data_IF_720282418063
#
_entry.id   IF_720282418063
#
_cell.length_a   1.000
_cell.length_b   1.000
_cell.length_c   1.000
_cell.angle_alpha   90.00
_cell.angle_beta   90.00
_cell.angle_gamma   90.00
#
_symmetry.space_group_name_H-M   'P 1'
#
loop_
_entity.id
_entity.type
_entity.pdbx_description
1 polymer ?
#
# COMPACT_ATOMS: atom_id res chain seq x y z
N UNK A 1 -45.57 -23.50 -25.48
CA UNK A 1 -45.63 -22.81 -23.80
C UNK A 1 -43.96 -22.37 -24.14
N UNK A 2 -44.26 -21.02 -23.15
CA UNK A 2 -42.97 -20.50 -22.34
C UNK A 2 -43.47 -18.86 -21.94
N UNK A 3 -42.97 -18.83 -20.71
CA UNK A 3 -43.69 -17.98 -19.66
C UNK A 3 -42.91 -16.50 -19.36
N UNK A 4 -43.23 -15.34 -19.46
CA UNK A 4 -42.74 -14.36 -19.30
C UNK A 4 -42.13 -14.13 -17.88
N UNK A 5 -41.25 -14.05 -17.82
CA UNK A 5 -41.24 -12.98 -16.94
C UNK A 5 -40.18 -12.27 -16.54
N UNK A 6 -40.33 -10.01 -16.10
CA UNK A 6 -39.48 -9.31 -15.76
C UNK A 6 -39.17 -9.59 -14.33
N UNK A 7 -37.48 -9.24 -14.08
CA UNK A 7 -37.56 -9.38 -12.58
C UNK A 7 -36.23 -7.46 -12.77
N UNK A 8 -36.42 -6.82 -12.50
CA UNK A 8 -37.07 -6.10 -10.71
C UNK A 8 -35.60 -5.71 -10.57
N UNK A 9 -35.44 -4.33 -10.07
CA UNK A 9 -34.88 -3.72 -8.90
C UNK A 9 -33.82 -4.17 -7.87
N UNK A 10 -32.46 -3.29 -8.70
CA UNK A 10 -31.01 -3.86 -8.00
C UNK A 10 -31.71 -2.80 -6.55
N UNK A 11 -32.21 -3.09 -5.38
CA UNK A 11 -32.14 -2.46 -4.26
C UNK A 11 -30.83 -2.56 -3.40
N UNK A 12 -30.54 -1.35 -3.55
CA UNK A 12 -29.61 -1.05 -2.22
C UNK A 12 -29.88 -1.74 -1.07
N UNK A 13 -28.31 -2.51 -0.69
CA UNK A 13 -28.39 -2.89 0.82
C UNK A 13 -27.84 -1.93 1.70
N UNK A 14 -28.19 -0.87 2.27
CA UNK A 14 -27.78 -0.45 3.22
C UNK A 14 -27.75 -1.29 4.86
N UNK A 15 -25.98 -2.19 4.65
CA UNK A 15 -25.73 -2.83 5.76
C UNK A 15 -25.52 -2.51 6.71
N UNK A 16 -26.29 -2.29 7.74
CA UNK A 16 -26.20 -2.04 9.44
C UNK A 16 -26.54 -3.59 9.74
N UNK A 17 -25.53 -4.10 9.64
CA UNK A 17 -25.49 -5.73 10.02
C UNK A 17 -24.32 -6.18 11.29
N UNK A 18 -25.43 -6.27 12.35
CA UNK A 18 -25.34 -8.15 13.25
C UNK A 18 -24.04 -8.17 13.32
N UNK A 19 -23.95 -8.10 15.09
CA UNK A 19 -22.19 -9.20 15.75
C UNK A 19 -23.22 -10.20 15.84
N UNK A 20 -22.22 -11.59 14.92
CA UNK A 20 -22.68 -12.42 14.79
C UNK A 20 -21.86 -13.54 13.66
N UNK A 21 -21.30 -13.57 13.09
CA UNK A 21 -20.56 -14.31 11.99
C UNK A 21 -19.29 -14.41 12.12
N UNK A 22 -18.17 -15.16 13.14
CA UNK A 22 -17.07 -15.43 12.65
C UNK A 22 -15.93 -14.28 12.47
N UNK A 23 -16.05 -14.09 13.11
CA UNK A 23 -14.77 -12.84 13.04
C UNK A 23 -13.60 -13.52 13.11
N UNK A 24 -12.41 -13.11 12.49
CA UNK A 24 -11.28 -13.46 11.81
C UNK A 24 -10.54 -13.41 13.43
N UNK A 25 -9.38 -15.02 13.45
CA UNK A 25 -9.49 -15.33 15.08
C UNK A 25 -8.43 -14.15 15.16
N UNK A 26 -7.38 -13.64 14.31
CA UNK A 26 -6.24 -12.43 15.06
C UNK A 26 -7.33 -11.37 15.30
N UNK A 27 -8.50 -10.63 15.19
CA UNK A 27 -9.19 -9.57 15.52
C UNK A 27 -9.74 -10.23 16.90
N UNK A 28 -9.95 -11.26 17.84
CA UNK A 28 -10.62 -11.62 18.64
C UNK A 28 -9.44 -11.49 19.47
N UNK A 29 -8.21 -11.83 19.06
CA UNK A 29 -7.17 -11.61 20.15
C UNK A 29 -6.63 -10.45 20.39
N UNK A 30 -6.90 -9.00 19.11
CA UNK A 30 -6.74 -7.32 19.52
C UNK A 30 -8.07 -6.92 20.22
N UNK A 31 -9.54 -7.78 20.41
CA UNK A 31 -10.34 -7.61 21.58
C UNK A 31 -9.90 -7.87 23.03
N UNK A 32 -9.26 -8.72 23.33
CA UNK A 32 -8.87 -9.17 24.51
C UNK A 32 -7.28 -8.31 24.83
N UNK A 33 -6.38 -7.73 23.94
CA UNK A 33 -5.64 -6.75 23.98
C UNK A 33 -6.59 -5.27 24.63
N UNK A 34 -7.45 -4.99 23.60
CA UNK A 34 -8.35 -3.62 23.76
C UNK A 34 -8.67 -3.33 25.38
N UNK A 35 -9.38 -5.13 25.38
CA UNK A 35 -9.58 -4.88 26.78
C UNK A 35 -9.05 -5.40 28.10
N UNK A 36 -7.89 -5.32 27.64
CA UNK A 36 -6.85 -5.66 29.10
C UNK A 36 -6.39 -6.75 29.47
N UNK A 37 -7.12 -7.88 28.79
CA UNK A 37 -6.62 -9.26 29.37
C UNK A 37 -5.35 -9.96 28.74
N UNK A 38 -5.05 -8.97 27.63
CA UNK A 38 -3.40 -9.90 26.84
C UNK A 38 -2.72 -8.47 27.30
N UNK A 39 -1.20 -8.05 26.92
CA UNK A 39 -0.43 -7.49 26.69
C UNK A 39 -0.56 -7.38 25.12
N UNK A 40 0.31 -6.32 24.65
CA UNK A 40 0.61 -6.09 23.34
C UNK A 40 1.59 -7.27 22.69
N UNK A 41 2.66 -7.29 23.83
CA UNK A 41 3.67 -8.64 22.69
C UNK A 41 2.79 -9.74 22.43
N UNK A 42 1.64 -10.05 23.38
CA UNK A 42 0.40 -11.48 23.02
C UNK A 42 0.12 -11.17 21.72
N UNK A 43 0.04 -10.12 21.13
CA UNK A 43 -1.25 -10.09 19.68
C UNK A 43 -0.51 -8.82 18.82
N UNK A 44 0.94 -8.92 18.76
CA UNK A 44 1.95 -7.81 17.87
C UNK A 44 1.33 -8.98 16.08
N UNK A 45 1.64 -10.37 16.76
CA UNK A 45 1.16 -10.86 15.11
C UNK A 45 0.14 -10.85 14.69
N UNK A 46 -1.00 -10.63 15.48
CA UNK A 46 -1.91 -10.48 14.96
C UNK A 46 -2.49 -9.23 14.32
N UNK A 47 -1.81 -7.84 15.09
CA UNK A 47 -1.59 -6.26 14.41
C UNK A 47 -1.14 -6.89 12.98
N UNK A 48 0.04 -7.97 13.16
CA UNK A 48 0.87 -8.04 11.67
C UNK A 48 -0.39 -8.22 10.62
N UNK A 49 -1.04 -9.16 11.23
CA UNK A 49 -2.20 -10.07 9.88
C UNK A 49 -3.22 -8.91 9.73
N UNK A 50 -3.64 -8.09 10.59
CA UNK A 50 -4.94 -6.51 10.01
C UNK A 50 -3.85 -5.78 9.39
N UNK A 51 -2.48 -5.69 9.75
CA UNK A 51 -1.69 -4.71 9.13
C UNK A 51 -1.54 -5.10 7.26
N UNK A 52 -1.42 -6.20 6.92
CA UNK A 52 -1.02 -6.25 5.73
C UNK A 52 -2.37 -6.37 5.05
N UNK A 53 -3.50 -6.43 5.51
CA UNK A 53 -5.03 -6.85 4.84
C UNK A 53 -5.53 -4.92 4.56
N UNK A 54 -4.49 -4.36 5.07
CA UNK A 54 -5.16 -2.61 4.79
C UNK A 54 -4.21 -2.05 3.89
N UNK A 55 -2.73 -2.26 4.01
CA UNK A 55 -1.78 -1.40 3.61
C UNK A 55 -2.10 -1.39 1.80
N UNK A 56 -2.65 -2.26 1.06
CA UNK A 56 -2.79 -2.30 0.00
C UNK A 56 -3.94 -0.93 0.01
N UNK A 57 -5.05 -0.27 0.56
CA UNK A 57 -6.12 0.20 0.52
C UNK A 57 -5.98 1.93 0.06
N UNK A 58 -5.82 2.50 -0.71
CA UNK A 58 -5.57 3.91 -0.84
C UNK A 58 -6.24 4.45 0.15
N UNK A 59 -5.59 5.54 0.88
CA UNK A 59 -5.83 6.27 1.65
C UNK A 59 -6.57 5.83 3.20
N UNK A 60 -5.64 4.75 3.41
CA UNK A 60 -5.65 3.82 4.63
C UNK A 60 -4.87 4.62 5.78
N UNK A 61 -5.08 4.53 6.87
CA UNK A 61 -4.32 5.36 7.75
C UNK A 61 -4.19 4.07 9.44
N UNK A 62 -3.52 4.37 10.19
CA UNK A 62 -3.69 3.28 11.75
C UNK A 62 -4.49 3.75 12.04
N UNK A 63 -5.28 4.96 11.72
CA UNK A 63 -6.50 5.21 13.47
C UNK A 63 -7.77 4.63 13.03
N UNK A 64 -7.73 4.94 11.22
CA UNK A 64 -9.23 4.53 10.69
C UNK A 64 -9.34 2.81 10.18
N UNK A 65 -8.24 2.57 9.95
CA UNK A 65 -8.32 1.16 8.87
C UNK A 65 -7.84 0.16 9.55
N UNK A 66 -6.90 0.30 10.71
CA UNK A 66 -6.26 -0.53 11.70
C UNK A 66 -7.36 -0.74 12.45
N UNK A 67 -7.82 -2.50 13.06
CA UNK A 67 -8.78 -2.33 14.37
C UNK A 67 -8.03 -2.13 15.25
N UNK A 68 -8.78 -1.15 16.11
CA UNK A 68 -8.04 -0.44 17.62
C UNK A 68 -6.62 0.21 17.19
N UNK A 69 -6.31 0.85 16.04
CA UNK A 69 -5.34 1.58 15.99
C UNK A 69 -5.48 2.82 16.00
N UNK A 70 -5.87 3.23 16.63
CA UNK A 70 -6.03 4.70 17.13
C UNK A 70 -5.34 4.64 18.43
N UNK A 71 -5.63 3.60 19.20
CA UNK A 71 -4.90 3.24 20.60
C UNK A 71 -3.09 3.05 20.48
N UNK A 72 -2.73 2.53 18.92
CA UNK A 72 -1.64 2.55 18.81
C UNK A 72 -0.37 3.29 18.91
N UNK A 73 0.67 3.37 19.92
CA UNK A 73 1.79 4.33 20.14
C UNK A 73 2.45 3.98 18.99
N UNK A 74 3.46 5.18 18.17
CA UNK A 74 4.33 4.93 16.83
C UNK A 74 5.30 4.18 17.31
N UNK A 75 5.63 3.70 18.66
CA UNK A 75 6.94 2.31 18.90
C UNK A 75 5.71 0.63 18.18
N UNK A 76 4.37 0.74 18.49
CA UNK A 76 3.60 -0.68 18.24
C UNK A 76 3.48 0.00 17.10
N UNK A 77 3.24 0.62 16.57
CA UNK A 77 3.24 0.84 14.73
C UNK A 77 4.37 0.13 13.94
N UNK A 78 5.85 0.68 14.54
CA UNK A 78 6.87 0.22 14.02
C UNK A 78 6.99 -1.45 14.19
N UNK A 79 6.60 -2.07 15.51
CA UNK A 79 6.80 -3.29 15.75
C UNK A 79 5.88 -3.90 14.78
N UNK A 80 4.82 -3.50 14.53
CA UNK A 80 3.62 -4.20 13.31
C UNK A 80 4.06 -4.54 12.51
N UNK A 81 5.12 -3.32 11.90
CA UNK A 81 5.63 -3.37 10.83
C UNK A 81 6.46 -4.44 10.54
N UNK A 82 7.51 -4.68 11.58
CA UNK A 82 8.88 -5.44 11.54
C UNK A 82 8.17 -6.49 11.96
N UNK A 83 7.29 -7.09 12.38
CA UNK A 83 6.76 -8.29 13.21
C UNK A 83 6.32 -8.83 11.38
N UNK A 84 5.57 -7.71 10.58
CA UNK A 84 4.85 -8.10 9.30
C UNK A 84 6.02 -8.86 8.30
N UNK A 85 7.37 -7.95 8.37
CA UNK A 85 8.65 -8.32 7.65
C UNK A 85 9.53 -9.77 8.01
N UNK A 86 9.33 -9.64 9.62
CA UNK A 86 10.09 -10.97 9.88
C UNK A 86 9.00 -12.54 9.69
N UNK A 87 7.75 -12.02 9.63
CA UNK A 87 6.79 -13.22 9.26
C UNK A 87 6.69 -13.37 8.12
N UNK A 88 7.15 -13.07 7.08
CA UNK A 88 7.10 -12.69 5.44
C UNK A 88 5.54 -12.47 5.00
N UNK A 89 5.06 -11.61 5.61
CA UNK A 89 3.41 -10.97 5.52
C UNK A 89 3.95 -9.90 4.10
N UNK A 90 4.77 -9.43 4.10
CA UNK A 90 5.14 -8.13 3.35
C UNK A 90 6.87 -8.29 3.44
N UNK A 91 7.45 -7.88 1.86
CA UNK A 91 8.89 -7.80 1.76
C UNK A 91 9.38 -6.85 2.79
N UNK A 92 10.72 -7.12 3.16
CA UNK A 92 11.52 -6.13 3.41
C UNK A 92 12.35 -5.46 2.58
N UNK A 93 12.32 -3.96 2.79
CA UNK A 93 12.69 -2.91 1.51
C UNK A 93 13.93 -2.39 2.19
N UNK A 94 14.77 -2.57 1.89
CA UNK A 94 16.22 -2.03 2.15
C UNK A 94 16.82 -0.46 1.83
N UNK A 95 17.08 0.55 2.42
CA UNK A 95 16.82 2.09 1.90
C UNK A 95 18.19 2.04 1.74
N UNK A 96 18.93 1.87 0.90
CA UNK A 96 20.53 2.95 1.11
C UNK A 96 20.78 4.28 1.51
N UNK A 97 21.63 4.41 2.74
CA UNK A 97 21.37 6.08 3.01
C UNK A 97 22.18 6.64 1.82
N UNK A 98 22.24 7.67 1.31
CA UNK A 98 22.62 8.77 0.24
C UNK A 98 22.94 10.12 1.48
N UNK A 99 24.51 10.55 1.00
CA UNK A 99 24.75 11.71 1.52
C UNK A 99 24.00 12.55 0.95
N UNK A 100 23.27 13.76 1.93
CA UNK A 100 22.99 14.91 1.81
C UNK A 100 20.89 14.62 1.80
N UNK A 101 20.94 13.28 1.70
CA UNK A 101 19.52 12.79 1.47
C UNK A 101 18.98 12.54 3.08
N UNK A 102 17.69 12.90 3.47
CA UNK A 102 16.97 12.70 4.19
C UNK A 102 16.75 11.06 4.96
N UNK A 103 16.20 10.53 4.08
CA UNK A 103 15.75 9.04 3.78
C UNK A 103 16.57 8.08 3.02
N UNK A 104 17.40 8.55 1.97
CA UNK A 104 17.96 7.41 1.03
C UNK A 104 16.95 6.91 -0.01
N UNK A 105 17.62 5.73 -0.93
CA UNK A 105 16.98 5.43 -1.99
C UNK A 105 16.62 3.74 -1.79
N UNK A 106 15.28 3.19 -1.97
CA UNK A 106 14.60 2.37 -1.80
C UNK A 106 14.90 1.06 -2.46
N UNK A 107 15.39 -0.16 -2.62
CA UNK A 107 15.70 -1.08 -3.37
C UNK A 107 14.46 -2.23 -3.70
N UNK A 108 13.49 -1.49 -4.24
CA UNK A 108 12.60 -2.36 -4.62
C UNK A 108 12.91 -3.42 -5.52
N UNK A 109 13.67 -3.50 -6.21
CA UNK A 109 14.15 -4.28 -7.50
C UNK A 109 14.88 -5.22 -6.91
N UNK A 110 15.62 -5.18 -5.56
CA UNK A 110 16.33 -6.13 -4.72
C UNK A 110 15.78 -6.94 -4.32
N UNK A 111 14.20 -5.97 -3.60
CA UNK A 111 13.67 -6.83 -3.27
C UNK A 111 12.11 -7.83 -3.93
N UNK A 112 12.38 -7.63 -4.90
CA UNK A 112 11.99 -8.74 -5.82
C UNK A 112 10.60 -8.01 -6.20
N UNK A 113 10.05 -6.90 -5.76
CA UNK A 113 8.84 -6.52 -6.11
C UNK A 113 8.32 -5.79 -7.30
N UNK A 114 9.58 -5.41 -8.33
CA UNK A 114 8.80 -4.30 -9.21
C UNK A 114 8.56 -5.37 -10.29
N UNK A 115 7.11 -5.10 -10.70
CA UNK A 115 6.45 -5.60 -11.64
C UNK A 115 6.29 -5.25 -13.24
N UNK A 116 7.19 -3.95 -13.30
CA UNK A 116 7.58 -3.29 -14.58
C UNK A 116 8.70 -2.47 -14.35
N UNK A 117 9.37 -1.91 -15.13
CA UNK A 117 10.26 -0.77 -15.26
C UNK A 117 9.87 -0.26 -17.00
N UNK A 118 10.07 1.34 -16.70
CA UNK A 118 9.86 1.76 -17.99
C UNK A 118 10.75 2.56 -18.10
N UNK A 119 10.77 4.34 -19.07
CA UNK A 119 11.46 5.03 -19.08
C UNK A 119 10.99 6.61 -19.54
N UNK A 120 10.29 7.30 -18.64
CA UNK A 120 9.57 8.52 -18.73
C UNK A 120 10.35 9.80 -20.02
N UNK A 121 9.51 10.07 -20.64
CA UNK A 121 10.34 10.76 -21.68
C UNK A 121 10.88 12.06 -20.88
N UNK A 122 12.16 12.87 -20.97
CA UNK A 122 12.16 14.07 -20.56
C UNK A 122 10.90 14.84 -20.51
N UNK A 123 10.81 15.44 -21.68
CA UNK A 123 9.43 16.37 -21.80
C UNK A 123 8.53 16.11 -20.63
N UNK A 124 8.06 14.88 -20.21
CA UNK A 124 6.84 14.56 -19.25
C UNK A 124 7.44 14.80 -17.69
N UNK A 125 9.87 14.94 -17.43
CA UNK A 125 9.72 14.60 -16.05
C UNK A 125 9.57 15.42 -14.97
N UNK A 126 9.31 16.87 -15.68
CA UNK A 126 8.95 17.98 -14.66
C UNK A 126 7.16 17.98 -14.54
N UNK A 127 6.51 17.12 -15.16
CA UNK A 127 4.84 17.02 -15.31
C UNK A 127 4.30 16.57 -13.72
N UNK A 128 3.10 16.47 -13.51
CA UNK A 128 2.17 16.57 -12.77
C UNK A 128 2.11 14.77 -12.28
N UNK A 129 1.89 14.15 -11.49
CA UNK A 129 1.88 12.28 -11.33
C UNK A 129 1.23 12.01 -12.27
N UNK A 130 -0.13 12.82 -11.96
CA UNK A 130 -1.03 12.13 -13.07
C UNK A 130 -0.98 12.03 -14.81
N UNK A 131 -0.59 13.34 -14.83
CA UNK A 131 -0.06 12.98 -16.75
C UNK A 131 1.24 12.13 -17.06
N UNK A 132 2.19 11.93 -16.11
CA UNK A 132 3.08 10.79 -16.26
C UNK A 132 2.36 9.41 -16.19
N UNK A 133 1.93 9.20 -15.18
CA UNK A 133 0.98 8.04 -14.88
C UNK A 133 0.53 7.27 -15.94
N UNK A 134 -0.47 8.37 -16.42
CA UNK A 134 -1.56 8.05 -17.70
C UNK A 134 -0.51 7.50 -18.56
N UNK A 135 0.24 8.26 -19.15
CA UNK A 135 1.70 8.46 -20.08
C UNK A 135 1.82 6.69 -19.94
N UNK A 136 2.59 6.10 -18.43
CA UNK A 136 3.06 5.00 -18.36
C UNK A 136 2.14 3.86 -18.37
N UNK A 137 0.53 4.15 -18.26
CA UNK A 137 -0.25 3.48 -18.03
C UNK A 137 -0.56 2.66 -19.90
N UNK A 138 -1.03 3.79 -20.48
CA UNK A 138 -1.03 3.38 -21.74
C UNK A 138 0.06 2.66 -22.77
N UNK A 139 1.37 2.67 -22.27
CA UNK A 139 2.61 1.80 -22.64
C UNK A 139 2.28 0.38 -21.70
N UNK A 140 1.94 0.26 -20.91
CA UNK A 140 2.02 -1.09 -20.15
C UNK A 140 1.12 -2.58 -21.01
N UNK A 141 1.99 -3.23 -21.00
CA UNK A 141 1.09 -4.72 -21.10
C UNK A 141 -0.27 -5.02 -20.68
N UNK A 142 -1.58 -5.12 -21.04
CA UNK A 142 -2.72 -5.08 -20.50
C UNK A 142 -2.91 -6.30 -19.58
N UNK A 143 -2.36 -7.27 -19.27
CA UNK A 143 -2.24 -7.98 -17.87
C UNK A 143 -1.98 -7.22 -16.50
N UNK A 144 -0.51 -6.05 -17.10
CA UNK A 144 0.18 -5.48 -16.36
C UNK A 144 -0.62 -4.17 -15.73
N UNK A 145 -1.42 -3.91 -16.83
CA UNK A 145 -2.46 -2.09 -16.57
C UNK A 145 -3.26 -2.57 -15.45
N UNK A 146 -3.67 -4.30 -15.38
CA UNK A 146 -4.87 -4.37 -14.27
C UNK A 146 -4.87 -3.88 -13.42
N UNK A 147 -3.23 -4.55 -12.78
CA UNK A 147 -2.77 -3.78 -11.71
C UNK A 147 -2.57 -2.47 -10.95
N UNK A 148 -2.74 -1.55 -12.28
CA UNK A 148 -2.92 -0.06 -11.91
C UNK A 148 -4.25 0.45 -11.64
N UNK A 149 -4.68 -0.31 -12.67
CA UNK A 149 -6.71 0.47 -12.81
C UNK A 149 -7.55 -0.30 -11.45
N UNK A 150 -7.15 -1.57 -10.74
CA UNK A 150 -7.28 -1.62 -9.59
C UNK A 150 -6.91 -1.22 -8.86
N UNK A 151 -5.61 -0.29 -8.33
CA UNK A 151 -5.17 0.57 -7.53
C UNK A 151 -3.96 -0.14 -6.42
N UNK A 152 -3.88 -1.50 -7.23
CA UNK A 152 -2.90 -2.35 -6.16
C UNK A 152 -1.16 -2.08 -6.53
N UNK A 153 -0.95 -1.42 -7.56
CA UNK A 153 0.31 -1.03 -7.64
C UNK A 153 0.47 0.74 -8.33
N UNK A 154 1.65 1.44 -7.87
CA UNK A 154 2.20 2.62 -8.42
C UNK A 154 3.40 2.43 -8.65
N UNK A 155 3.29 3.77 -9.60
CA UNK A 155 4.58 3.65 -10.79
C UNK A 155 5.29 4.78 -9.59
N UNK A 156 6.39 4.25 -9.08
CA UNK A 156 7.96 4.77 -8.14
C UNK A 156 8.87 5.48 -8.84
N UNK A 157 8.93 6.65 -8.76
CA UNK A 157 10.31 7.69 -9.50
C UNK A 157 11.35 7.12 -8.59
N UNK A 158 12.07 6.53 -9.61
CA UNK A 158 13.36 5.99 -8.60
C UNK A 158 14.82 7.32 -8.72
N UNK A 159 16.08 7.20 -8.72
CA UNK A 159 17.10 7.82 -8.17
C UNK A 159 17.34 8.33 -10.01
N UNK A 160 17.08 7.55 -10.44
CA UNK A 160 17.85 7.12 -11.87
C UNK A 160 16.97 7.93 -13.16
N UNK A 161 17.39 8.56 -13.67
CA UNK A 161 16.87 10.09 -14.54
C UNK A 161 16.14 9.29 -15.14
N UNK A 162 14.61 9.46 -15.10
CA UNK A 162 13.42 8.81 -16.43
C UNK A 162 13.12 7.70 -16.16
N UNK A 163 14.14 6.65 -15.15
CA UNK A 163 13.63 4.88 -14.64
C UNK A 163 12.40 5.41 -13.68
N UNK A 164 11.52 4.75 -14.32
CA UNK A 164 10.09 4.49 -13.37
C UNK A 164 10.35 3.24 -13.20
N UNK A 165 9.42 2.71 -11.94
CA UNK A 165 9.61 1.14 -11.16
C UNK A 165 7.68 1.21 -11.14
N UNK A 166 7.39 -0.05 -11.47
CA UNK A 166 5.79 -0.32 -11.00
C UNK A 166 5.80 -1.16 -9.97
N UNK A 167 5.26 -0.56 -8.71
CA UNK A 167 5.37 -1.62 -7.21
C UNK A 167 4.08 -1.91 -6.60
N UNK A 168 4.14 -2.63 -6.06
CA UNK A 168 2.66 -2.51 -5.18
C UNK A 168 2.63 -1.31 -3.85
N UNK A 169 1.32 -0.66 -3.92
CA UNK A 169 0.62 0.75 -3.61
C UNK A 169 1.11 0.39 -1.82
N UNK A 170 0.78 -0.25 -1.85
CA UNK A 170 1.07 -0.22 -0.37
C UNK A 170 2.63 -0.47 0.47
N UNK A 171 3.35 -1.60 -0.27
CA UNK A 171 4.83 -1.59 0.19
C UNK A 171 5.53 -0.05 -0.69
N UNK A 172 5.05 0.71 -1.56
CA UNK A 172 5.59 2.48 -1.47
C UNK A 172 5.55 2.94 -0.51
N UNK A 173 4.28 2.80 -0.04
CA UNK A 173 3.48 3.98 0.72
C UNK A 173 4.38 3.39 2.72
N UNK A 174 4.46 2.56 2.60
CA UNK A 174 5.09 1.97 3.82
C UNK A 174 6.55 2.32 3.88
N UNK A 175 7.07 2.39 3.02
CA UNK A 175 8.56 2.66 2.68
C UNK A 175 8.72 3.96 2.68
N UNK A 176 9.77 4.67 3.51
CA UNK A 176 10.07 6.17 3.53
C UNK A 176 11.18 6.15 2.75
N UNK A 177 11.35 6.72 1.81
CA UNK A 177 12.09 6.84 1.06
C UNK A 177 12.60 8.57 0.32
N UNK A 178 13.59 8.69 -0.29
CA UNK A 178 13.50 9.42 -1.47
C UNK A 178 13.80 8.69 -2.69
N UNK A 179 13.63 9.63 -3.73
CA UNK A 179 13.52 9.32 -5.06
C UNK A 179 13.49 10.39 -5.88
N UNK A 180 12.75 10.31 -7.41
CA UNK A 180 13.14 11.16 -8.62
C UNK A 180 12.77 12.75 -8.04
N UNK A 181 11.61 12.45 -7.11
CA UNK A 181 10.36 13.48 -7.03
C UNK A 181 10.73 14.41 -5.57
N UNK A 182 12.25 13.65 -5.28
CA UNK A 182 12.97 14.23 -3.97
C UNK A 182 13.77 15.73 -4.58
N UNK A 183 13.51 16.95 -3.77
CA UNK A 183 14.05 18.13 -4.22
C UNK A 183 15.52 18.01 -4.25
N UNK A 184 15.32 18.64 -5.68
CA UNK A 184 16.72 18.38 -6.78
C UNK A 184 16.92 17.31 -7.52
N UNK A 185 16.18 16.34 -7.53
CA UNK A 185 16.06 15.45 -8.28
C UNK A 185 15.55 15.73 -9.50
N UNK A 186 15.56 14.97 -10.33
CA UNK A 186 15.25 14.78 -12.23
C UNK A 186 13.57 14.98 -11.68
N UNK A 187 12.91 14.84 -11.58
CA UNK A 187 11.11 14.89 -11.64
C UNK A 187 11.21 15.85 -10.36
N UNK A 188 11.90 16.67 -9.46
CA UNK A 188 11.67 17.68 -8.80
C UNK A 188 10.71 19.05 -9.69
N UNK A 189 9.78 19.10 -9.15
CA UNK A 189 8.73 20.11 -9.77
C UNK A 189 7.44 20.03 -8.76
N UNK A 190 6.82 21.47 -8.83
CA UNK A 190 5.83 22.33 -7.88
C UNK A 190 4.92 21.24 -8.31
N UNK A 191 4.09 20.82 -7.50
CA UNK A 191 2.99 19.68 -7.46
C UNK A 191 1.57 20.58 -6.75
#
# INVERSE_FOLDING_TARGET
MDIIRKEQGGKAIEGTGDIGAGRAPHLKNIDEFLSGSKSFDEVVDDYAKNYVEVINTKGWSWEKSIYGGDGLTGKQRKLIKSKAEELNLIPKIEVGNIDGMRFGFADFEGAGVVAHTDELPKSLWKKGDTEQFEWLNNNLPEDIRKLVENGSYTWHHTEVPGKMQLVPYGIHNITTHNGGRSTGMWADAAR
#
